data_IF_234469421904
#
_entry.id   IF_234469421904
#
_cell.length_a   1.000
_cell.length_b   1.000
_cell.length_c   1.000
_cell.angle_alpha   90.00
_cell.angle_beta   90.00
_cell.angle_gamma   90.00
#
_symmetry.space_group_name_H-M   'P 1'
#
loop_
_entity.id
_entity.type
_entity.pdbx_description
1 polymer ?
#
# COMPACT_ATOMS: atom_id res chain seq x y z
N UNK A 1 11.22 -13.58 21.77
CA UNK A 1 11.08 -14.60 21.67
C UNK A 1 10.35 -15.44 20.08
N UNK A 2 9.37 -14.65 19.88
CA UNK A 2 8.71 -15.17 18.77
C UNK A 2 9.27 -14.50 17.54
N UNK A 3 9.52 -13.55 17.53
CA UNK A 3 10.12 -12.76 16.35
C UNK A 3 11.20 -12.92 15.81
N UNK A 4 12.39 -13.04 16.87
CA UNK A 4 13.70 -13.83 16.97
C UNK A 4 13.84 -15.35 16.26
N UNK A 5 12.77 -16.15 15.86
CA UNK A 5 12.54 -17.56 16.20
C UNK A 5 11.71 -17.42 14.20
N UNK A 6 11.31 -16.37 13.96
CA UNK A 6 10.22 -16.29 12.77
C UNK A 6 10.91 -15.46 11.54
N UNK A 7 11.40 -16.45 10.54
CA UNK A 7 11.43 -16.16 9.13
C UNK A 7 11.15 -14.93 9.00
N UNK A 8 10.21 -14.40 8.84
CA UNK A 8 9.03 -13.60 8.47
C UNK A 8 9.38 -12.21 8.91
N UNK A 9 9.51 -12.10 9.90
CA UNK A 9 9.65 -11.26 10.90
C UNK A 9 10.85 -10.78 10.83
N UNK A 10 12.37 -11.88 10.65
CA UNK A 10 13.71 -11.21 10.36
C UNK A 10 13.70 -10.23 8.97
N UNK A 11 13.48 -11.13 8.73
CA UNK A 11 12.91 -10.26 6.59
C UNK A 11 12.39 -8.71 6.86
N UNK A 12 11.07 -8.65 7.52
CA UNK A 12 11.02 -7.69 8.19
C UNK A 12 11.71 -6.42 8.29
N UNK A 13 12.56 -7.15 9.70
CA UNK A 13 13.68 -6.22 10.15
C UNK A 13 14.56 -6.27 9.71
N UNK A 14 15.33 -6.52 8.49
CA UNK A 14 16.10 -6.86 7.36
C UNK A 14 16.14 -5.95 6.04
N UNK A 15 14.69 -5.92 5.92
CA UNK A 15 14.42 -5.51 4.74
C UNK A 15 13.26 -4.54 4.49
N UNK A 16 12.57 -4.27 5.64
CA UNK A 16 11.08 -3.26 5.79
C UNK A 16 10.41 -3.91 4.79
N UNK A 17 9.46 -3.28 4.45
CA UNK A 17 8.31 -3.62 3.53
C UNK A 17 8.68 -3.83 2.04
N UNK A 18 10.29 -2.95 2.11
CA UNK A 18 10.81 -3.03 0.60
C UNK A 18 11.01 -4.99 0.23
N UNK A 19 11.07 -5.53 1.28
CA UNK A 19 11.41 -6.85 1.28
C UNK A 19 9.97 -7.67 -0.31
N UNK A 20 8.94 -6.78 -0.31
CA UNK A 20 8.20 -7.21 -1.27
C UNK A 20 8.55 -7.40 -2.92
N UNK A 21 9.38 -6.31 -3.27
CA UNK A 21 9.80 -5.85 -4.42
C UNK A 21 9.91 -6.99 -4.97
N UNK A 22 10.89 -8.12 -4.43
CA UNK A 22 11.20 -9.06 -5.62
C UNK A 22 10.06 -9.99 -5.44
N UNK A 23 9.32 -10.51 -4.17
CA UNK A 23 8.47 -11.21 -4.18
C UNK A 23 6.88 -10.74 -5.27
N UNK A 24 6.72 -9.63 -5.06
CA UNK A 24 5.85 -9.13 -6.66
C UNK A 24 6.08 -8.85 -7.31
N UNK A 25 7.23 -8.86 -7.48
CA UNK A 25 8.00 -9.42 -9.06
C UNK A 25 8.01 -10.46 -9.58
N UNK A 26 8.43 -11.44 -8.72
CA UNK A 26 8.64 -12.55 -9.12
C UNK A 26 6.93 -13.49 -9.28
N UNK A 27 5.88 -12.59 -8.30
CA UNK A 27 4.35 -12.94 -8.47
C UNK A 27 3.79 -12.09 -10.24
N UNK A 28 4.74 -11.49 -10.91
CA UNK A 28 4.20 -11.15 -11.97
C UNK A 28 3.17 -9.93 -11.70
N UNK A 29 3.13 -9.17 -10.72
CA UNK A 29 2.02 -8.12 -9.70
C UNK A 29 3.32 -7.17 -9.93
N UNK A 30 4.22 -6.96 -10.12
CA UNK A 30 4.99 -5.20 -9.59
C UNK A 30 4.53 -4.43 -10.90
N UNK A 31 3.53 -3.66 -10.97
CA UNK A 31 2.89 -2.71 -11.23
C UNK A 31 4.67 -1.73 -12.20
N UNK A 32 3.85 -1.47 -13.74
CA UNK A 32 5.19 -0.59 -14.13
C UNK A 32 4.26 0.12 -14.89
N UNK A 33 4.71 1.45 -15.07
CA UNK A 33 4.58 2.57 -16.17
C UNK A 33 3.20 2.51 -16.16
N UNK A 34 2.34 3.66 -15.04
CA UNK A 34 0.93 3.43 -15.26
C UNK A 34 0.16 2.14 -15.43
N UNK A 35 0.41 1.05 -14.66
CA UNK A 35 -0.39 -0.18 -14.96
C UNK A 35 -0.24 -0.70 -16.42
N UNK A 36 0.98 -0.46 -17.17
CA UNK A 36 0.82 -1.34 -18.47
C UNK A 36 1.56 -2.58 -18.23
N UNK A 37 2.29 -2.99 -17.21
CA UNK A 37 3.36 -4.38 -16.76
C UNK A 37 3.24 -4.71 -15.31
N UNK A 38 3.06 -5.92 -15.03
CA UNK A 38 3.16 -6.47 -13.96
C UNK A 38 4.31 -7.16 -13.79
N UNK A 39 5.79 -6.50 -14.35
CA UNK A 39 7.50 -6.90 -14.07
C UNK A 39 7.96 -5.64 -14.58
N UNK A 40 9.08 -5.40 -14.13
CA UNK A 40 10.28 -4.06 -13.77
C UNK A 40 11.67 -4.76 -13.63
N UNK A 41 12.20 -4.39 -15.19
CA UNK A 41 13.44 -5.02 -15.19
C UNK A 41 14.43 -4.42 -14.12
N UNK A 42 14.39 -2.96 -13.40
CA UNK A 42 15.53 -2.55 -12.92
C UNK A 42 14.78 -2.84 -11.24
N UNK A 43 13.76 -3.60 -10.90
CA UNK A 43 13.42 -3.80 -9.57
C UNK A 43 14.56 -4.23 -8.64
N UNK A 44 15.62 -5.27 -9.04
CA UNK A 44 16.82 -5.18 -8.22
C UNK A 44 17.22 -4.36 -7.40
N UNK A 45 17.30 -2.79 -7.72
CA UNK A 45 18.15 -2.16 -7.83
C UNK A 45 16.91 -0.86 -6.67
N UNK A 46 15.94 -1.70 -6.68
CA UNK A 46 15.47 -0.52 -5.54
C UNK A 46 14.85 -1.71 -4.31
N UNK A 47 14.95 -3.14 -4.59
CA UNK A 47 14.79 -3.73 -3.61
C UNK A 47 14.99 -3.96 -2.06
N UNK A 48 14.63 -4.62 -0.99
CA UNK A 48 14.86 -4.05 0.24
C UNK A 48 16.23 -5.06 0.65
N UNK A 49 16.82 -6.00 0.34
CA UNK A 49 18.27 -6.11 -0.04
C UNK A 49 18.94 -4.84 -0.44
N UNK A 50 18.39 -4.92 -1.43
CA UNK A 50 20.02 -3.52 -1.54
C UNK A 50 19.52 -2.04 -0.94
N UNK A 51 18.75 -1.83 -0.73
CA UNK A 51 18.30 -1.12 0.43
C UNK A 51 19.27 -1.45 1.78
N UNK A 52 19.52 -2.63 2.12
CA UNK A 52 19.76 -2.69 3.31
C UNK A 52 21.14 -3.03 3.29
N UNK A 53 22.02 -3.24 2.08
CA UNK A 53 23.38 -3.29 1.73
C UNK A 53 23.89 -2.21 1.74
N UNK A 54 23.50 -0.62 0.91
CA UNK A 54 23.68 0.31 0.54
C UNK A 54 23.56 0.84 2.14
N UNK A 55 22.77 0.60 2.70
CA UNK A 55 22.76 1.30 4.31
C UNK A 55 23.96 1.36 4.84
N UNK A 56 24.15 -0.11 5.49
CA UNK A 56 25.48 -1.14 5.66
C UNK A 56 26.42 -0.26 5.69
N UNK A 57 26.72 -0.08 3.85
CA UNK A 57 28.04 -0.02 3.12
C UNK A 57 28.45 1.53 3.39
N UNK A 58 27.41 2.60 3.38
CA UNK A 58 27.81 3.93 3.85
C UNK A 58 27.84 3.93 5.01
N UNK A 59 27.32 3.55 6.01
CA UNK A 59 27.12 3.41 7.29
C UNK A 59 26.72 5.28 7.79
N UNK A 60 27.54 5.85 8.52
CA UNK A 60 27.18 7.00 9.20
C UNK A 60 26.10 7.24 9.80
N UNK A 61 25.03 7.79 9.63
CA UNK A 61 23.62 8.13 10.55
C UNK A 61 22.64 7.06 9.46
N UNK A 62 23.21 6.30 8.37
CA UNK A 62 22.50 4.55 8.56
C UNK A 62 22.15 3.77 9.52
N UNK A 63 21.30 3.87 9.22
CA UNK A 63 20.57 2.46 10.23
C UNK A 63 19.70 1.81 10.02
N UNK A 64 19.84 0.10 10.18
CA UNK A 64 18.92 -1.08 9.33
C UNK A 64 18.23 -1.26 11.15
N UNK A 65 17.10 -1.99 10.95
CA UNK A 65 16.13 -2.57 12.08
C UNK A 65 16.01 -1.71 13.38
N UNK A 66 15.53 0.16 12.47
CA UNK A 66 14.70 0.98 13.44
C UNK A 66 13.91 0.23 13.70
N UNK A 67 13.18 1.01 15.32
CA UNK A 67 11.57 0.74 15.00
C UNK A 67 11.02 2.37 15.04
N UNK A 68 10.27 2.58 14.38
CA UNK A 68 9.09 3.83 14.45
C UNK A 68 8.89 4.23 15.83
N UNK A 69 8.98 3.46 16.98
CA UNK A 69 8.41 3.85 18.03
C UNK A 69 8.94 3.09 19.19
N UNK A 70 9.07 3.73 20.51
CA UNK A 70 9.96 3.26 21.76
C UNK A 70 9.39 1.86 21.93
N UNK A 71 9.79 0.90 22.28
CA UNK A 71 9.66 -0.35 22.42
C UNK A 71 9.52 -1.31 21.55
N UNK A 72 9.07 -0.91 20.14
CA UNK A 72 9.27 -1.80 19.03
C UNK A 72 9.70 -2.76 19.13
N UNK A 73 9.42 -4.27 18.54
CA UNK A 73 10.37 -5.17 18.91
C UNK A 73 10.73 -5.89 16.89
N UNK A 74 9.33 -5.48 16.03
CA UNK A 74 9.39 -5.67 14.98
C UNK A 74 10.42 -5.04 14.18
N UNK A 75 10.79 -3.50 14.33
CA UNK A 75 12.25 -2.93 14.06
C UNK A 75 11.99 -2.60 12.72
N UNK A 76 10.98 -2.94 11.87
CA UNK A 76 10.66 -2.95 10.12
C UNK A 76 10.85 -1.63 9.12
N UNK A 77 11.83 -0.67 9.84
CA UNK A 77 12.19 0.55 9.58
C UNK A 77 13.92 0.66 9.30
N UNK A 78 14.54 1.85 8.77
CA UNK A 78 15.75 2.12 8.98
C UNK A 78 15.73 3.70 8.25
N UNK A 79 17.07 3.87 8.44
CA UNK A 79 17.67 5.70 8.23
C UNK A 79 18.62 5.22 7.06
N UNK A 80 17.93 6.01 5.83
CA UNK A 80 18.89 5.80 4.78
C UNK A 80 19.71 7.02 4.72
N UNK A 81 21.06 6.72 4.48
CA UNK A 81 22.50 7.47 4.26
C UNK A 81 22.66 8.16 2.59
N UNK A 82 23.07 9.12 2.49
CA UNK A 82 23.57 9.50 1.23
C UNK A 82 25.03 8.90 0.84
N UNK A 83 25.63 9.03 -0.20
CA UNK A 83 26.75 8.40 -0.33
C UNK A 83 27.97 8.55 0.77
N UNK A 84 27.63 9.93 1.13
CA UNK A 84 28.99 10.61 2.25
C UNK A 84 28.32 9.86 3.74
N UNK A 85 27.56 9.13 4.27
CA UNK A 85 27.01 8.62 5.27
C UNK A 85 25.94 9.41 6.17
N UNK A 86 25.68 11.11 5.35
CA UNK A 86 24.58 11.46 6.12
C UNK A 86 23.20 11.23 5.61
N UNK A 87 22.32 11.33 6.56
CA UNK A 87 20.74 11.45 6.73
C UNK A 87 20.05 12.02 5.53
N UNK A 88 19.26 11.37 5.05
CA UNK A 88 18.50 11.35 3.50
C UNK A 88 17.00 11.51 4.43
N UNK A 89 16.90 10.42 5.21
CA UNK A 89 15.52 10.34 5.25
C UNK A 89 15.05 8.80 6.36
N UNK A 90 14.41 8.31 6.86
CA UNK A 90 13.91 7.19 6.90
C UNK A 90 14.22 6.46 5.61
N UNK A 91 13.86 4.87 5.95
CA UNK A 91 14.03 4.11 4.55
C UNK A 91 12.54 4.55 3.64
N UNK A 92 12.52 4.67 2.52
CA UNK A 92 11.39 4.50 1.41
C UNK A 92 10.42 3.19 1.83
N UNK A 93 9.72 2.51 2.01
CA UNK A 93 8.38 1.66 2.26
C UNK A 93 8.17 1.38 1.02
N UNK A 94 7.81 -0.09 0.89
CA UNK A 94 7.37 -0.68 -0.44
C UNK A 94 6.38 -0.11 -1.27
N UNK A 95 5.63 1.01 -1.20
CA UNK A 95 4.23 1.79 -1.67
C UNK A 95 5.26 2.81 -2.15
N UNK A 96 6.24 3.46 -1.67
CA UNK A 96 7.16 4.41 -1.65
C UNK A 96 7.88 4.04 -3.45
N UNK A 97 8.81 3.13 -2.77
CA UNK A 97 9.68 2.18 -3.50
C UNK A 97 8.81 2.25 -4.97
N UNK A 98 7.58 1.80 -5.02
CA UNK A 98 6.87 1.48 -6.07
C UNK A 98 6.51 1.92 -6.99
N UNK A 99 5.87 3.84 -6.35
CA UNK A 99 5.32 4.47 -7.10
C UNK A 99 6.35 5.73 -7.13
N UNK A 100 7.56 5.93 -7.10
CA UNK A 100 8.26 6.78 -7.54
C UNK A 100 9.39 5.83 -8.64
N UNK A 101 9.02 4.68 -8.36
CA UNK A 101 10.22 3.82 -8.91
C UNK A 101 9.67 2.99 -10.00
N UNK A 102 9.03 1.77 -9.86
CA UNK A 102 8.45 1.03 -11.25
C UNK A 102 7.72 1.68 -11.67
N UNK A 103 6.38 1.93 -11.09
CA UNK A 103 5.23 3.40 -11.74
C UNK A 103 6.23 4.18 -12.58
N UNK A 104 7.28 4.66 -12.21
CA UNK A 104 7.46 6.16 -13.06
C UNK A 104 8.63 5.51 -13.68
N UNK A 105 8.90 4.01 -13.51
CA UNK A 105 10.20 3.55 -14.67
C UNK A 105 11.83 3.97 -13.77
N UNK A 106 11.88 4.50 -12.71
CA UNK A 106 12.79 4.78 -12.41
C UNK A 106 13.39 3.30 -11.34
N UNK A 107 15.01 3.44 -11.55
CA UNK A 107 15.29 2.32 -9.91
C UNK A 107 16.57 3.02 -9.42
N UNK A 108 16.62 4.02 -9.03
CA UNK A 108 17.71 4.84 -8.03
C UNK A 108 17.01 5.13 -7.05
N UNK A 109 17.53 4.08 -5.84
CA UNK A 109 17.06 4.76 -4.30
C UNK A 109 17.55 5.89 -3.98
N UNK A 110 18.47 6.54 -4.30
CA UNK A 110 19.04 7.51 -3.79
C UNK A 110 17.96 8.65 -4.75
N UNK A 111 17.48 8.42 -5.35
CA UNK A 111 16.57 9.76 -5.90
C UNK A 111 15.15 9.43 -5.54
N UNK A 112 14.76 8.24 -5.30
CA UNK A 112 13.52 7.88 -4.47
C UNK A 112 13.25 8.11 -2.82
N UNK A 113 14.73 8.18 -1.88
CA UNK A 113 14.82 8.78 -0.85
C UNK A 113 14.36 10.38 -0.75
N UNK A 114 15.25 11.06 -1.54
CA UNK A 114 14.55 12.48 -2.22
C UNK A 114 13.38 12.30 -1.95
N UNK A 115 12.52 11.84 -3.01
CA UNK A 115 11.18 12.38 -3.15
C UNK A 115 10.28 11.77 -2.15
N UNK A 116 10.39 10.88 -1.06
CA UNK A 116 10.14 10.42 -0.23
C UNK A 116 10.15 11.67 1.34
N UNK A 117 11.54 12.35 1.29
CA UNK A 117 11.99 13.09 1.82
C UNK A 117 11.05 14.49 1.54
N UNK A 118 10.98 14.60 0.51
CA UNK A 118 10.07 15.90 -0.18
C UNK A 118 8.76 15.85 0.27
N UNK A 119 7.91 14.76 0.10
CA UNK A 119 6.92 14.14 0.39
C UNK A 119 6.61 14.25 1.98
N UNK A 120 7.27 14.02 2.94
CA UNK A 120 7.41 14.22 4.24
C UNK A 120 7.34 15.35 4.99
N UNK A 121 8.75 16.15 4.11
CA UNK A 121 8.69 17.64 4.62
C UNK A 121 7.33 18.85 3.97
N UNK A 122 7.03 18.41 3.36
CA UNK A 122 5.27 18.70 2.39
C UNK A 122 4.32 18.61 2.61
N UNK A 123 3.96 17.21 3.13
CA UNK A 123 3.21 16.61 4.12
C UNK A 123 2.11 16.34 2.79
N UNK A 124 2.42 15.33 1.92
CA UNK A 124 2.23 14.72 0.52
C UNK A 124 1.80 13.72 0.42
N UNK A 125 0.99 12.56 0.41
CA UNK A 125 1.24 11.36 0.09
C UNK A 125 1.86 10.62 -0.90
N UNK A 126 2.86 10.18 -0.86
CA UNK A 126 3.68 9.13 -1.61
C UNK A 126 3.16 8.31 -2.66
N UNK A 127 1.89 7.59 -2.39
CA UNK A 127 1.50 6.75 -3.34
C UNK A 127 1.15 7.70 -4.70
N UNK A 128 -0.15 8.90 -3.66
CA UNK A 128 -1.02 9.96 -4.91
C UNK A 128 -0.06 10.77 -5.58
N UNK A 129 1.19 10.93 -4.99
CA UNK A 129 2.34 11.84 -5.72
C UNK A 129 2.87 10.78 -6.87
N UNK A 130 3.70 9.55 -6.22
CA UNK A 130 3.65 8.79 -7.71
C UNK A 130 3.37 8.46 -8.78
N UNK A 131 1.76 8.20 -8.22
CA UNK A 131 0.93 7.74 -9.05
C UNK A 131 0.65 8.86 -9.59
N UNK A 132 0.28 9.95 -9.52
CA UNK A 132 0.57 11.70 -10.11
C UNK A 132 1.33 11.89 -11.32
N UNK A 133 2.81 11.65 -10.39
CA UNK A 133 3.67 11.93 -11.12
C UNK A 133 4.00 10.71 -13.01
N UNK A 134 3.72 9.13 -12.38
CA UNK A 134 3.25 8.14 -13.46
C UNK A 134 2.23 8.20 -14.35
N UNK A 135 0.89 9.28 -13.98
CA UNK A 135 -0.12 9.86 -14.80
C UNK A 135 0.30 10.81 -16.04
N UNK A 136 1.42 11.86 -15.23
CA UNK A 136 2.26 13.07 -16.32
C UNK A 136 2.92 12.43 -17.47
N UNK A 137 3.82 12.02 -16.55
CA UNK A 137 4.94 10.66 -18.30
C UNK A 137 3.67 9.90 -18.69
N UNK A 138 2.93 9.01 -18.76
CA UNK A 138 2.03 8.84 -19.43
C UNK A 138 1.24 9.82 -20.32
N UNK A 139 0.77 11.31 -19.92
CA UNK A 139 0.26 12.33 -20.69
C UNK A 139 1.64 12.97 -21.32
N UNK A 140 2.58 12.22 -21.45
CA UNK A 140 3.92 12.64 -21.95
C UNK A 140 4.55 14.10 -21.97
N UNK A 141 4.52 14.67 -20.98
CA UNK A 141 4.82 15.55 -20.19
C UNK A 141 5.99 15.51 -19.39
N UNK A 142 6.40 14.51 -19.24
CA UNK A 142 8.18 14.26 -18.98
C UNK A 142 8.49 12.36 -19.61
N UNK A 143 9.34 12.24 -19.68
CA UNK A 143 9.17 10.38 -19.96
C UNK A 143 9.60 9.49 -19.21
N UNK A 144 9.13 8.70 -18.61
CA UNK A 144 9.37 7.35 -18.02
C UNK A 144 10.78 7.38 -17.78
N UNK A 145 11.44 7.06 -17.09
CA UNK A 145 12.54 7.04 -16.31
C UNK A 145 13.47 7.88 -16.14
N UNK A 146 13.15 9.52 -16.47
CA UNK A 146 13.53 10.90 -16.18
C UNK A 146 13.82 11.38 -14.86
N UNK A 147 14.86 10.70 -13.80
CA UNK A 147 14.83 10.75 -12.66
C UNK A 147 15.07 12.56 -12.04
N UNK A 148 16.07 13.03 -13.42
CA UNK A 148 16.09 14.53 -13.01
C UNK A 148 14.81 15.43 -12.85
N UNK A 149 14.18 15.29 -14.24
CA UNK A 149 13.03 15.91 -14.86
C UNK A 149 11.88 15.73 -13.44
N UNK A 150 11.69 14.51 -12.94
CA UNK A 150 11.35 14.17 -11.78
C UNK A 150 10.99 14.85 -10.40
N UNK A 151 12.28 14.83 -10.04
CA UNK A 151 12.96 15.84 -9.13
C UNK A 151 12.70 17.06 -9.11
N UNK A 152 12.99 17.63 -10.50
CA UNK A 152 12.08 19.24 -10.20
C UNK A 152 11.04 19.38 -10.71
N UNK A 153 10.06 18.54 -10.62
CA UNK A 153 8.70 18.49 -10.42
C UNK A 153 8.18 18.29 -8.86
N UNK A 154 8.92 17.60 -8.26
CA UNK A 154 9.00 17.31 -6.83
C UNK A 154 8.96 18.54 -6.06
N UNK A 155 10.15 19.28 -6.88
CA UNK A 155 10.40 20.65 -5.97
C UNK A 155 9.25 22.12 -6.45
N UNK A 156 8.41 21.41 -7.36
CA UNK A 156 7.55 22.11 -7.55
C UNK A 156 6.11 22.51 -6.54
N UNK A 157 6.46 21.07 -5.89
CA UNK A 157 5.34 20.94 -5.20
C UNK A 157 5.39 21.66 -3.86
N UNK A 158 6.46 21.49 -3.69
CA UNK A 158 7.55 22.29 -1.99
C UNK A 158 7.13 23.90 -2.47
N UNK A 159 7.08 24.42 -3.52
CA UNK A 159 7.42 25.54 -4.05
C UNK A 159 5.89 26.20 -4.09
N UNK A 160 4.96 25.48 -4.42
CA UNK A 160 3.25 25.78 -4.16
C UNK A 160 2.96 26.08 -5.90
N UNK A 161 4.09 26.30 -6.92
CA UNK A 161 3.63 26.43 -8.12
C UNK A 161 2.55 25.90 -8.79
N UNK A 162 1.50 26.05 -9.81
CA UNK A 162 0.13 25.59 -10.40
C UNK A 162 0.58 24.48 -11.04
N UNK A 163 1.54 23.95 -11.07
CA UNK A 163 1.89 22.53 -11.88
C UNK A 163 2.08 21.69 -10.30
N UNK A 164 3.01 22.01 -9.46
CA UNK A 164 3.34 21.16 -7.92
C UNK A 164 1.52 21.25 -7.42
N UNK A 165 1.14 22.27 -7.40
CA UNK A 165 -0.15 22.11 -6.87
C UNK A 165 -1.23 21.00 -7.15
N UNK A 166 -1.26 21.18 -8.45
CA UNK A 166 -2.19 19.88 -9.36
C UNK A 166 -1.13 18.36 -8.65
N UNK A 167 -0.01 18.23 -9.08
CA UNK A 167 0.60 16.96 -8.53
C UNK A 167 0.23 16.88 -7.08
N UNK A 168 0.67 17.57 -6.54
CA UNK A 168 0.56 17.56 -4.76
C UNK A 168 -1.03 17.18 -4.45
N UNK A 169 -2.00 17.65 -5.54
CA UNK A 169 -3.28 17.45 -4.99
C UNK A 169 -3.83 16.08 -5.97
N UNK A 170 -2.44 14.96 -5.92
CA UNK A 170 -2.59 13.79 -6.11
C UNK A 170 -3.53 13.63 -7.59
N UNK A 171 -3.47 12.20 -7.88
CA UNK A 171 -3.73 11.76 -9.67
C UNK A 171 -4.78 11.62 -9.93
N UNK A 172 -6.03 11.56 -8.73
CA UNK A 172 -7.78 12.24 -9.74
C UNK A 172 -7.27 13.66 -10.19
N UNK A 173 -6.31 14.39 -9.70
CA UNK A 173 -6.78 16.06 -9.87
C UNK A 173 -5.90 16.03 -11.29
N UNK A 174 -4.63 15.44 -11.05
CA UNK A 174 -3.88 14.96 -12.45
C UNK A 174 -4.78 14.53 -13.77
N UNK A 175 -5.16 13.46 -13.76
CA UNK A 175 -6.14 12.98 -14.11
C UNK A 175 -7.15 14.03 -14.92
N UNK A 176 -8.01 14.82 -13.90
CA UNK A 176 -8.30 15.97 -14.52
C UNK A 176 -8.32 17.02 -15.27
N UNK A 177 -7.37 17.46 -14.82
CA UNK A 177 -6.26 18.57 -15.40
C UNK A 177 -6.16 18.04 -17.21
N UNK A 178 -5.16 17.17 -17.09
CA UNK A 178 -4.96 16.49 -18.37
C UNK A 178 -5.55 15.90 -19.48
N UNK A 179 -6.87 15.69 -18.84
CA UNK A 179 -8.07 14.92 -19.42
C UNK A 179 -7.91 13.40 -19.66
N UNK A 180 -7.58 12.57 -19.13
CA UNK A 180 -7.01 11.03 -19.17
C UNK A 180 -8.08 10.30 -18.55
N UNK A 181 -8.31 9.62 -19.64
CA UNK A 181 -8.93 8.38 -18.94
C UNK A 181 -8.51 7.10 -18.34
N UNK A 182 -7.48 7.19 -18.24
CA UNK A 182 -6.84 5.64 -17.62
C UNK A 182 -6.29 6.52 -16.08
N UNK A 183 -7.44 7.05 -15.68
CA UNK A 183 -6.39 7.29 -14.12
C UNK A 183 -7.08 6.22 -13.31
N UNK A 184 -6.22 5.50 -12.25
CA UNK A 184 -6.17 4.46 -11.23
C UNK A 184 -6.67 5.06 -10.10
N UNK A 185 -7.96 5.92 -9.82
CA UNK A 185 -8.56 6.40 -8.19
C UNK A 185 -9.57 5.30 -8.32
N UNK A 186 -10.22 5.35 -6.85
CA UNK A 186 -11.18 5.05 -6.20
C UNK A 186 -11.55 5.79 -5.50
N UNK A 187 -12.79 6.63 -5.65
CA UNK A 187 -13.48 7.47 -4.76
C UNK A 187 -12.32 8.53 -4.36
N UNK A 188 -11.00 8.67 -5.97
CA UNK A 188 -10.36 10.24 -5.21
C UNK A 188 -8.93 10.26 -4.85
N UNK A 189 -8.74 8.90 -4.33
CA UNK A 189 -7.51 8.29 -4.22
C UNK A 189 -6.83 7.57 -4.94
N UNK A 190 -5.57 7.48 -5.08
CA UNK A 190 -4.82 6.26 -5.55
C UNK A 190 -4.56 5.23 -5.67
N UNK A 191 -4.52 3.87 -6.31
CA UNK A 191 -4.43 2.95 -6.15
C UNK A 191 -2.88 2.76 -5.65
N UNK A 192 -2.67 2.16 -4.44
CA UNK A 192 -1.66 0.94 -3.93
C UNK A 192 -0.64 0.41 -4.93
N UNK A 193 0.65 -0.50 -4.49
CA UNK A 193 1.14 -0.95 -5.54
C UNK A 193 0.70 -2.56 -6.21
N UNK A 194 -0.69 -2.81 -5.34
CA UNK A 194 -1.18 -4.18 -6.25
C UNK A 194 -2.03 -4.38 -7.05
N UNK A 195 -1.99 -4.91 -8.33
CA UNK A 195 -2.45 -5.03 -9.32
C UNK A 195 -4.04 -5.42 -8.71
N UNK A 196 -5.23 -4.74 -9.38
CA UNK A 196 -6.25 -5.97 -9.25
C UNK A 196 -6.37 -7.03 -9.99
N UNK A 197 -5.96 -7.11 -11.13
CA UNK A 197 -5.94 -8.03 -12.07
C UNK A 197 -5.02 -9.49 -12.24
N UNK A 198 -4.11 -8.98 -10.94
CA UNK A 198 -2.95 -9.98 -10.75
C UNK A 198 -3.06 -10.45 -9.24
N UNK A 199 -3.91 -9.65 -8.26
CA UNK A 199 -4.04 -9.89 -6.64
C UNK A 199 -6.03 -9.56 -6.42
N UNK A 200 -6.47 -10.65 -7.01
CA UNK A 200 -8.23 -9.37 -7.01
C UNK A 200 -8.96 -9.64 -5.49
N UNK A 201 -8.29 -9.76 -4.80
CA UNK A 201 -8.83 -9.92 -3.20
C UNK A 201 -8.47 -7.90 -3.04
N UNK A 202 -7.38 -8.02 -3.16
CA UNK A 202 -7.13 -5.99 -3.25
C UNK A 202 -7.74 -5.76 -4.11
N UNK A 203 -7.92 -6.42 -5.53
CA UNK A 203 -9.10 -5.15 -6.09
C UNK A 203 -10.65 -5.07 -5.54
N UNK A 204 -10.75 -6.00 -4.85
CA UNK A 204 -12.01 -6.23 -3.85
C UNK A 204 -11.90 -4.86 -2.95
N UNK A 205 -10.89 -5.35 -2.34
CA UNK A 205 -10.62 -3.83 -1.24
C UNK A 205 -10.71 -2.65 -1.70
N UNK A 206 -9.82 -1.93 -2.82
CA UNK A 206 -10.35 -0.89 -3.42
C UNK A 206 -11.14 -0.46 -4.04
N UNK A 207 -11.87 -1.20 -4.80
CA UNK A 207 -13.21 -0.86 -5.39
C UNK A 207 -14.35 -0.48 -4.09
N UNK A 208 -14.01 -1.45 -2.82
CA UNK A 208 -15.29 -1.54 -1.64
C UNK A 208 -15.16 -0.56 -0.44
N UNK A 209 -14.13 -0.22 -0.27
CA UNK A 209 -13.44 0.33 1.43
C UNK A 209 -14.36 2.13 1.74
N UNK A 210 -14.32 2.21 2.64
CA UNK A 210 -15.12 3.42 2.55
C UNK A 210 -14.10 4.63 1.98
N UNK A 211 -12.99 4.18 2.18
CA UNK A 211 -11.81 5.75 1.72
C UNK A 211 -11.52 5.64 0.76
N UNK A 212 -11.61 4.44 0.09
CA UNK A 212 -11.23 4.68 -1.35
C UNK A 212 -10.38 3.44 -1.58
N UNK A 213 -9.56 3.79 -2.61
CA UNK A 213 -8.60 2.53 -2.88
C UNK A 213 -7.44 2.48 -1.64
N UNK A 214 -7.64 2.43 -0.36
CA UNK A 214 -7.19 2.60 0.87
C UNK A 214 -5.74 0.99 0.43
N UNK A 215 -4.95 1.30 1.21
CA UNK A 215 -4.37 0.35 1.17
C UNK A 215 -3.92 -0.94 2.24
N UNK A 216 -4.07 -0.33 3.41
CA UNK A 216 -4.34 -1.72 4.21
C UNK A 216 -5.64 -1.76 5.01
N UNK A 217 -6.56 -1.63 4.34
CA UNK A 217 -8.17 -1.45 4.78
C UNK A 217 -8.67 -2.68 4.46
N UNK A 218 -8.03 -4.06 4.09
CA UNK A 218 -8.62 -4.94 3.59
C UNK A 218 -7.57 -5.83 2.82
N UNK A 219 -6.06 -5.94 3.47
CA UNK A 219 -4.73 -6.12 3.04
C UNK A 219 -4.84 -7.90 2.46
N UNK A 220 -5.67 -7.97 1.37
CA UNK A 220 -5.50 -9.61 1.29
C UNK A 220 -4.10 -9.78 0.68
N UNK A 221 -3.30 -9.40 0.52
CA UNK A 221 -2.06 -9.29 0.32
C UNK A 221 -1.39 -10.56 0.82
N UNK A 222 -1.76 -10.56 2.54
CA UNK A 222 -1.67 -11.06 3.19
C UNK A 222 -1.88 -12.95 2.85
N UNK A 223 -3.15 -13.57 2.39
CA UNK A 223 -3.90 -15.07 1.89
C UNK A 223 -3.31 -14.56 0.56
N UNK A 224 -3.56 -13.77 -0.44
CA UNK A 224 -3.10 -14.20 -1.91
C UNK A 224 -1.33 -14.09 -1.77
N UNK A 225 -0.54 -13.78 -1.85
CA UNK A 225 0.66 -13.71 -1.47
C UNK A 225 1.61 -14.28 -0.48
N UNK A 226 1.34 -13.43 0.76
CA UNK A 226 2.49 -14.19 1.62
C UNK A 226 1.81 -15.61 2.52
N UNK A 227 0.47 -15.96 2.40
CA UNK A 227 -0.19 -17.44 3.04
C UNK A 227 -0.08 -16.83 4.20
N UNK A 228 -0.24 -15.83 4.71
CA UNK A 228 -0.53 -15.07 6.30
C UNK A 228 -2.29 -15.68 6.26
N UNK A 229 -3.05 -16.16 7.54
CA UNK A 229 -4.53 -16.31 7.86
C UNK A 229 -4.96 -17.14 6.43
N UNK A 230 -4.07 -18.04 5.64
CA UNK A 230 -4.80 -19.21 4.92
C UNK A 230 -4.08 -18.58 3.55
N UNK A 231 -4.95 -19.27 2.54
CA UNK A 231 -4.41 -18.81 0.77
C UNK A 231 -5.25 -19.07 0.31
N UNK A 232 -5.66 -18.07 -1.06
CA UNK A 232 -6.40 -18.10 -1.82
C UNK A 232 -5.85 -17.48 -2.97
N UNK A 233 -5.59 -18.11 -4.30
CA UNK A 233 -5.42 -18.25 -5.10
C UNK A 233 -5.64 -16.27 -6.00
N UNK A 234 -4.55 -15.40 -5.84
CA UNK A 234 -4.83 -14.63 -6.38
C UNK A 234 -5.17 -13.93 -7.68
N UNK A 235 -4.83 -14.66 -8.80
CA UNK A 235 -5.88 -14.89 -10.11
C UNK A 235 -7.19 -15.05 -10.22
N UNK A 236 -8.00 -15.71 -9.02
CA UNK A 236 -9.25 -16.50 -9.38
C UNK A 236 -10.48 -15.81 -8.47
N UNK A 237 -11.67 -15.57 -8.86
CA UNK A 237 -12.43 -14.46 -8.22
C UNK A 237 -13.14 -15.04 -6.82
N UNK A 238 -12.64 -16.55 -7.30
CA UNK A 238 -13.12 -17.59 -6.23
C UNK A 238 -12.97 -17.24 -4.65
N UNK A 239 -13.70 -17.08 -3.60
CA UNK A 239 -13.04 -16.23 -2.44
C UNK A 239 -12.88 -14.85 -2.05
N UNK A 240 -12.69 -14.59 -2.98
CA UNK A 240 -12.24 -13.62 -2.82
C UNK A 240 -13.21 -12.28 -2.10
N UNK A 241 -14.59 -12.20 -2.33
CA UNK A 241 -14.86 -11.48 -1.55
C UNK A 241 -15.02 -11.63 -0.02
N UNK A 242 -15.02 -12.47 0.17
CA UNK A 242 -15.21 -13.48 1.41
C UNK A 242 -13.95 -12.85 2.46
N UNK A 243 -12.61 -12.93 1.73
CA UNK A 243 -11.39 -13.02 2.19
C UNK A 243 -11.71 -11.21 2.51
N UNK A 244 -11.96 -10.07 1.42
CA UNK A 244 -11.69 -8.82 1.67
C UNK A 244 -12.77 -8.48 2.57
N UNK A 245 -13.78 -8.85 2.91
CA UNK A 245 -14.80 -8.57 3.94
C UNK A 245 -14.43 -9.43 4.95
N UNK A 246 -13.73 -10.31 5.80
CA UNK A 246 -13.23 -10.79 7.04
C UNK A 246 -11.86 -9.79 7.10
N UNK A 247 -11.08 -9.68 6.24
CA UNK A 247 -9.92 -8.68 6.69
C UNK A 247 -10.34 -6.97 6.53
N UNK A 248 -11.72 -6.32 6.04
CA UNK A 248 -11.71 -5.10 6.45
C UNK A 248 -12.46 -5.31 7.37
N UNK A 249 -12.91 -6.16 8.07
CA UNK A 249 -13.51 -5.99 9.45
C UNK A 249 -12.20 -6.02 10.06
N UNK A 250 -11.50 -6.88 10.04
CA UNK A 250 -10.38 -7.08 10.97
C UNK A 250 -9.34 -6.14 11.44
N UNK A 251 -9.07 -5.25 10.20
CA UNK A 251 -8.60 -4.18 9.93
C UNK A 251 -9.13 -2.95 10.78
N UNK A 252 -10.52 -2.44 10.73
CA UNK A 252 -11.21 -1.90 11.24
C UNK A 252 -10.86 -1.80 12.56
N UNK A 253 -11.19 -2.79 13.12
CA UNK A 253 -11.00 -3.65 14.70
C UNK A 253 -9.66 -3.11 15.12
N UNK A 254 -8.33 -3.62 14.23
CA UNK A 254 -6.77 -3.37 14.83
C UNK A 254 -6.89 -2.13 14.81
N UNK A 255 -7.31 -1.10 13.40
CA UNK A 255 -7.11 0.38 13.89
C UNK A 255 -7.18 1.17 14.77
N UNK A 256 -8.75 0.60 15.10
CA UNK A 256 -9.57 0.95 16.22
C UNK A 256 -8.83 1.00 17.73
N UNK A 257 -8.20 -0.35 18.21
CA UNK A 257 -7.56 -0.91 18.84
C UNK A 257 -5.68 -0.03 19.21
N UNK A 258 -5.54 0.59 17.98
CA UNK A 258 -4.25 1.22 17.78
C UNK A 258 -3.05 0.49 17.85
N UNK A 259 -3.37 -1.05 17.43
CA UNK A 259 -2.28 -1.71 16.88
C UNK A 259 -1.39 -1.93 15.47
N UNK A 260 -0.60 -1.81 15.36
CA UNK A 260 0.51 -1.89 13.96
C UNK A 260 -0.22 -2.65 13.27
N UNK A 261 -0.10 -2.71 11.61
CA UNK A 261 -0.22 -3.81 11.11
C UNK A 261 0.16 -4.99 11.12
N UNK A 262 1.50 -4.83 11.09
CA UNK A 262 2.36 -5.40 11.18
C UNK A 262 2.55 -6.26 12.11
N UNK A 263 1.88 -6.35 13.55
CA UNK A 263 1.84 -7.01 14.96
C UNK A 263 0.60 -7.63 14.73
N UNK A 264 -0.22 -7.02 13.98
CA UNK A 264 -1.88 -7.46 14.01
C UNK A 264 -1.89 -8.99 12.30
N UNK A 265 -0.57 -9.37 11.81
CA UNK A 265 -0.24 -10.62 11.74
C UNK A 265 -0.16 -11.66 12.38
N UNK A 266 -0.02 -11.40 13.63
CA UNK A 266 0.12 -12.48 14.34
C UNK A 266 -1.13 -13.19 14.57
N UNK A 267 -2.36 -11.85 14.78
CA UNK A 267 -3.39 -12.13 15.14
C UNK A 267 -4.00 -13.45 14.24
N UNK A 268 -3.91 -13.23 12.67
CA UNK A 268 -4.59 -13.80 11.62
C UNK A 268 -3.58 -15.42 11.37
N UNK A 269 -3.15 -15.43 12.08
CA UNK A 269 -1.94 -17.05 12.60
C UNK A 269 -2.04 -17.71 13.77
N UNK A 270 -2.34 -17.00 15.04
CA UNK A 270 -1.87 -17.19 16.15
C UNK A 270 -3.15 -16.90 16.96
N UNK A 271 -4.28 -17.99 16.95
CA UNK A 271 -5.20 -17.67 17.88
C UNK A 271 -5.00 -16.78 19.37
N UNK A 272 -4.40 -17.37 19.73
CA UNK A 272 -4.12 -16.74 21.34
C UNK A 272 -3.56 -15.54 21.09
N UNK A 273 -3.30 -14.79 20.09
CA UNK A 273 -3.17 -13.48 19.96
C UNK A 273 -4.08 -12.26 20.05
N UNK A 274 -5.16 -12.74 19.39
CA UNK A 274 -6.76 -12.33 19.66
C UNK A 274 -6.98 -12.03 20.81
N UNK A 275 -7.05 -13.24 21.58
CA UNK A 275 -8.06 -13.20 22.92
C UNK A 275 -6.51 -12.97 23.96
N UNK A 276 -5.19 -12.30 23.83
CA UNK A 276 -4.22 -11.16 24.37
C UNK A 276 -4.51 -10.36 24.12
N UNK A 277 -4.98 -9.76 22.95
CA UNK A 277 -5.10 -8.63 22.53
C UNK A 277 -6.96 -7.63 23.50
N UNK A 278 -7.69 -8.58 23.00
CA UNK A 278 -8.87 -8.51 24.23
C UNK A 278 -8.57 -8.38 25.58
N UNK A 279 -7.73 -9.56 26.13
CA UNK A 279 -7.56 -8.86 27.63
C UNK A 279 -6.46 -7.67 27.76
N UNK A 280 -5.73 -7.35 27.27
CA UNK A 280 -5.11 -5.94 27.40
C UNK A 280 -6.25 -5.06 27.04
N UNK A 281 -7.18 -4.90 26.48
CA UNK A 281 -8.27 -3.98 26.23
C UNK A 281 -9.04 -3.87 27.47
N UNK A 282 -9.63 -5.34 27.91
CA UNK A 282 -10.41 -5.40 28.96
C UNK A 282 -9.71 -4.84 29.98
N UNK A 283 -7.90 -5.36 30.63
CA UNK A 283 -7.41 -5.25 31.30
C UNK A 283 -7.40 -3.03 31.59
N UNK A 284 -7.13 -2.97 30.54
CA UNK A 284 -6.67 -0.73 30.77
C UNK A 284 -7.81 -0.20 30.93
N UNK A 285 -9.09 -1.21 30.11
CA UNK A 285 -10.59 -0.11 29.61
C UNK A 285 -11.66 -0.55 30.99
N UNK A 286 -11.55 -1.77 31.45
CA UNK A 286 -12.01 -2.39 32.37
C UNK A 286 -13.52 -2.49 31.76
N UNK A 287 -13.32 -3.12 30.48
CA UNK A 287 -14.57 -3.78 29.47
C UNK A 287 -14.41 -5.77 29.70
N UNK A 288 -15.29 -6.01 29.49
CA UNK A 288 -15.86 -7.62 29.37
C UNK A 288 -15.55 -8.15 28.03
N UNK A 289 -15.02 -7.40 27.27
CA UNK A 289 -14.94 -7.88 26.14
C UNK A 289 -14.85 -9.52 25.27
N UNK A 290 -15.11 -9.98 24.58
CA UNK A 290 -15.04 -11.14 23.93
C UNK A 290 -14.13 -11.34 22.36
N UNK A 291 -13.70 -12.11 22.05
CA UNK A 291 -12.89 -12.26 20.64
C UNK A 291 -14.37 -11.87 19.74
N UNK A 292 -15.62 -12.44 19.75
CA UNK A 292 -16.43 -11.91 18.78
C UNK A 292 -16.66 -10.61 19.11
N UNK A 293 -16.77 -9.76 20.11
CA UNK A 293 -16.55 -8.62 19.61
C UNK A 293 -16.02 -7.55 19.02
N UNK A 294 -15.18 -8.44 18.55
CA UNK A 294 -13.62 -7.69 17.83
C UNK A 294 -14.64 -7.47 16.19
N UNK A 295 -14.99 -8.60 16.08
CA UNK A 295 -15.47 -8.75 14.66
C UNK A 295 -16.86 -7.39 14.82
N UNK A 296 -18.11 -7.68 16.17
CA UNK A 296 -19.14 -6.69 15.61
C UNK A 296 -18.62 -5.10 15.94
N UNK A 297 -17.20 -4.43 16.63
CA UNK A 297 -16.62 -3.63 16.59
C UNK A 297 -16.75 -3.59 14.83
N UNK A 298 -15.73 -4.21 14.26
CA UNK A 298 -14.90 -3.57 12.81
C UNK A 298 -16.62 -3.25 11.84
N UNK A 299 -17.51 -4.59 11.95
CA UNK A 299 -18.28 -4.15 11.13
C UNK A 299 -19.39 -2.60 11.62
N UNK A 300 -19.26 -2.13 13.23
CA UNK A 300 -19.75 -1.40 13.42
C UNK A 300 -19.28 -0.28 12.72
N UNK A 301 -17.60 0.23 12.49
CA UNK A 301 -17.00 0.76 12.20
C UNK A 301 -17.37 1.12 10.67
N UNK A 302 -17.38 0.54 9.83
CA UNK A 302 -17.29 0.24 8.98
C UNK A 302 -18.90 0.84 8.02
N UNK A 303 -19.93 0.03 9.13
CA UNK A 303 -21.16 0.77 8.82
C UNK A 303 -21.44 2.52 9.25
N UNK A 304 -20.82 2.73 9.92
CA UNK A 304 -20.74 3.81 10.57
C UNK A 304 -19.93 4.77 9.21
N UNK A 305 -19.08 4.46 8.83
CA UNK A 305 -18.11 4.96 7.74
C UNK A 305 -19.26 4.69 6.20
N UNK A 306 -19.56 4.20 6.30
CA UNK A 306 -20.40 4.24 4.92
C UNK A 306 -22.12 4.82 5.07
N UNK A 307 -21.65 5.36 6.50
CA UNK A 307 -23.39 5.46 6.61
C UNK A 307 -22.77 7.35 6.44
N UNK A 308 -21.96 7.61 6.82
CA UNK A 308 -21.14 9.17 6.76
C UNK A 308 -21.16 9.30 5.12
N UNK A 309 -20.22 8.54 4.74
CA UNK A 309 -20.44 8.92 3.31
C UNK A 309 -21.58 8.82 2.51
N UNK A 310 -22.95 7.77 2.58
CA UNK A 310 -23.89 8.02 1.84
C UNK A 310 -24.46 9.44 2.36
N UNK A 311 -24.37 10.11 3.56
CA UNK A 311 -24.92 11.04 3.63
C UNK A 311 -23.97 12.58 3.40
N UNK A 312 -22.92 12.14 3.11
CA UNK A 312 -21.71 13.23 2.23
C UNK A 312 -21.95 13.03 0.83
N UNK A 313 -22.70 12.30 0.25
CA UNK A 313 -22.82 12.31 -1.46
C UNK A 313 -22.17 10.99 -1.99
N UNK A 314 -21.15 10.19 -1.23
CA UNK A 314 -20.47 9.26 -1.92
C UNK A 314 -21.03 8.32 -1.66
N UNK A 315 -21.60 7.62 -2.51
CA UNK A 315 -23.11 6.31 -2.68
C UNK A 315 -22.31 4.87 -2.89
N UNK A 316 -22.96 4.05 -2.51
CA UNK A 316 -22.41 2.79 -3.38
C UNK A 316 -21.86 2.12 -4.72
N UNK A 317 -22.81 3.42 -5.53
CA UNK A 317 -22.11 3.76 -7.03
C UNK A 317 -20.48 4.03 -6.90
N UNK A 318 -19.90 4.66 -6.29
CA UNK A 318 -18.63 5.09 -6.30
C UNK A 318 -17.85 2.99 -6.01
N UNK A 319 -18.92 2.54 -5.42
CA UNK A 319 -18.11 1.22 -5.30
C UNK A 319 -17.35 -0.02 -6.23
N UNK A 320 -16.13 0.85 -7.25
CA UNK A 320 -16.32 0.32 -8.76
C UNK A 320 -14.56 0.33 -8.76
N UNK A 321 -13.84 -0.39 -9.35
CA UNK A 321 -12.38 0.38 -9.96
C UNK A 321 -12.49 0.73 -11.20
N UNK A 322 -11.89 1.64 -11.73
CA UNK A 322 -11.79 2.17 -13.07
C UNK A 322 -11.95 1.02 -14.19
N UNK A 323 -12.49 1.40 -15.11
CA UNK A 323 -12.90 0.44 -15.93
C UNK A 323 -11.90 -0.43 -17.00
N UNK A 324 -10.94 0.09 -17.05
CA UNK A 324 -9.34 -0.39 -17.51
C UNK A 324 -8.91 -1.88 -17.00
N UNK A 325 -9.41 -1.89 -15.56
CA UNK A 325 -8.68 -3.13 -14.96
C UNK A 325 -9.97 -4.44 -15.14
N UNK A 326 -11.00 -4.21 -16.08
CA UNK A 326 -11.64 -5.09 -16.52
C UNK A 326 -12.09 -5.38 -17.76
N UNK A 327 -11.09 -4.13 -18.48
CA UNK A 327 -10.99 -4.04 -19.82
C UNK A 327 -9.66 -4.30 -20.61
N UNK A 328 -8.30 -4.85 -20.03
CA UNK A 328 -6.96 -4.39 -20.43
C UNK A 328 -6.93 -5.95 -19.49
N UNK A 329 -5.85 -6.73 -20.43
CA UNK A 329 -5.25 -7.40 -19.84
C UNK A 329 -3.78 -7.12 -19.23
N UNK A 330 -3.34 -7.92 -18.01
CA UNK A 330 -2.22 -7.54 -17.70
C UNK A 330 -1.13 -8.51 -17.25
N UNK A 331 -0.15 -7.91 -18.92
CA UNK A 331 1.23 -8.86 -18.71
C UNK A 331 1.76 -9.48 -17.39
N UNK A 332 2.84 -10.38 -16.97
CA UNK A 332 2.72 -11.69 -17.83
C UNK A 332 1.12 -12.42 -18.05
N UNK A 333 0.43 -12.82 -16.29
CA UNK A 333 -0.29 -13.32 -16.48
C UNK A 333 -1.88 -12.92 -17.64
N UNK A 334 -1.75 -11.98 -18.25
CA UNK A 334 -2.65 -12.01 -19.24
C UNK A 334 -4.65 -12.04 -18.72
N UNK A 335 -4.52 -11.74 -17.42
CA UNK A 335 -5.70 -11.22 -16.60
C UNK A 335 -6.19 -10.59 -16.61
N UNK A 336 -7.24 -10.40 -15.92
CA UNK A 336 -8.28 -9.04 -16.01
C UNK A 336 -8.91 -9.50 -15.01
N UNK A 337 -9.75 -7.76 -14.15
CA UNK A 337 -10.45 -8.08 -12.89
C UNK A 337 -11.57 -8.77 -13.28
N UNK A 338 -12.50 -9.47 -13.02
CA UNK A 338 -13.35 -10.11 -13.41
C UNK A 338 -14.41 -10.53 -12.47
N UNK A 339 -14.44 -9.66 -11.41
CA UNK A 339 -15.22 -9.68 -9.91
C UNK A 339 -16.31 -8.49 -10.65
N UNK A 340 -17.53 -8.88 -10.77
CA UNK A 340 -18.70 -8.00 -10.96
C UNK A 340 -19.19 -7.12 -9.82
N UNK A 341 -19.96 -5.90 -10.28
CA UNK A 341 -20.98 -5.12 -9.68
C UNK A 341 -21.23 -5.69 -8.53
N UNK A 342 -22.24 -6.55 -8.96
CA UNK A 342 -23.34 -6.89 -8.14
C UNK A 342 -22.44 -7.98 -7.06
N UNK A 343 -21.55 -8.76 -7.33
CA UNK A 343 -20.83 -9.32 -6.17
C UNK A 343 -19.75 -8.55 -5.10
N UNK A 344 -19.48 -7.54 -5.92
CA UNK A 344 -18.99 -6.38 -5.20
C UNK A 344 -19.72 -5.64 -3.94
N UNK A 345 -20.59 -5.25 -4.68
CA UNK A 345 -22.46 -5.35 -3.40
C UNK A 345 -21.93 -6.16 -2.37
N UNK A 346 -21.85 -7.06 -2.22
CA UNK A 346 -22.18 -8.24 -1.10
C UNK A 346 -21.45 -8.13 -0.18
N UNK A 347 -19.71 -7.25 -0.43
CA UNK A 347 -18.84 -7.63 0.21
C UNK A 347 -19.74 -7.07 2.09
N UNK A 348 -20.30 -5.89 1.76
CA UNK A 348 -21.00 -5.37 3.53
C UNK A 348 -22.41 -6.36 3.87
N UNK A 349 -22.76 -7.42 3.53
CA UNK A 349 -24.36 -8.29 3.86
C UNK A 349 -23.76 -8.97 5.02
N UNK A 350 -23.80 -8.13 6.16
CA UNK A 350 -23.75 -8.75 7.22
C UNK A 350 -25.34 -8.94 8.21
#
# INVERSE_FOLDING_TARGET
>A
ALVDTSVRLRRLSDRASAALVKIVQEGGSLRTKNFASGSFEGHERGSGETMNQVTKERGGEGVVAHGCMSGCIMRCSGLYPDKNGKLIGKWPEYETIWSFGPHSGIDDLDVIARYDRICDDVGVDTIDVGVGMGLLMAAGALPYGDADAALKLMHEISEGTPLGRVLGCGAETVGRVYGMRRVPTVKGQSLPAYDPRAVKGVGVTYATTPMGADHTAGYAVTANILSVGGKVDPLKSDGQIALSRTLQIATASVDAAGLCLFGAFAVLDIPDALVAVVDMLNAKYGLTLTTDDVVTLGQSILSTERDFNRRAGITDAADRLPDFFSDEDLPPHNTRFDISLEELKTVFNW
#
